data_IF_045537393062
#
_entry.id   IF_045537393062
#
_cell.length_a   1.000
_cell.length_b   1.000
_cell.length_c   1.000
_cell.angle_alpha   90.00
_cell.angle_beta   90.00
_cell.angle_gamma   90.00
#
_symmetry.space_group_name_H-M   'P 1'
#
loop_
_entity.id
_entity.type
_entity.pdbx_description
1 polymer ?
#
# COMPACT_ATOMS: atom_id res chain seq x y z
N UNK A 1 44.56 -14.14 84.58
CA UNK A 1 44.54 -13.83 82.93
C UNK A 1 43.28 -14.47 82.65
N UNK A 2 42.02 -13.75 81.79
CA UNK A 2 40.93 -14.42 81.30
C UNK A 2 41.41 -14.51 80.23
N UNK A 3 40.06 -15.61 79.68
CA UNK A 3 39.35 -15.95 78.90
C UNK A 3 39.87 -15.44 77.09
N UNK A 4 40.05 -16.89 76.68
CA UNK A 4 39.27 -16.66 75.12
C UNK A 4 37.99 -17.13 75.21
N UNK A 5 37.09 -16.28 74.69
CA UNK A 5 35.75 -16.13 74.55
C UNK A 5 35.94 -16.18 73.05
N UNK A 6 35.50 -17.58 72.38
CA UNK A 6 34.84 -18.00 70.85
C UNK A 6 34.08 -16.94 70.27
N UNK A 7 34.59 -16.09 69.88
CA UNK A 7 34.00 -15.69 68.34
C UNK A 7 33.62 -16.27 67.08
N UNK A 8 32.61 -17.39 67.70
CA UNK A 8 31.95 -17.70 66.47
C UNK A 8 31.92 -17.37 65.54
N UNK A 9 32.26 -17.22 64.19
CA UNK A 9 32.12 -16.56 62.81
C UNK A 9 30.84 -16.78 62.61
N UNK A 10 30.28 -15.61 62.81
CA UNK A 10 28.21 -15.71 62.55
C UNK A 10 28.17 -15.91 61.08
N UNK A 11 27.56 -17.12 60.72
CA UNK A 11 27.68 -17.40 58.78
C UNK A 11 26.53 -16.60 58.57
N UNK A 12 26.77 -15.78 57.54
CA UNK A 12 25.71 -14.76 57.13
C UNK A 12 24.35 -15.21 57.24
N UNK A 13 24.32 -16.46 57.33
CA UNK A 13 22.77 -17.36 57.43
C UNK A 13 22.47 -17.21 58.75
N UNK A 14 23.29 -17.12 59.91
CA UNK A 14 22.87 -16.71 61.55
C UNK A 14 22.69 -15.21 61.69
N UNK A 15 23.07 -14.21 60.86
CA UNK A 15 22.69 -12.83 60.58
C UNK A 15 21.33 -12.57 60.96
N UNK A 16 20.61 -13.10 60.23
CA UNK A 16 19.23 -12.72 59.62
C UNK A 16 18.46 -14.05 60.12
N UNK A 17 17.59 -13.82 60.96
CA UNK A 17 16.26 -15.17 61.55
C UNK A 17 15.10 -14.73 60.70
N UNK A 18 15.08 -13.30 60.70
CA UNK A 18 13.59 -13.41 60.33
C UNK A 18 13.02 -11.98 59.47
N UNK A 19 12.50 -11.91 58.65
CA UNK A 19 12.16 -11.25 57.39
C UNK A 19 12.04 -9.73 58.07
N UNK A 20 11.78 -9.72 59.17
CA UNK A 20 11.58 -8.12 60.15
C UNK A 20 13.08 -7.80 60.22
N UNK A 21 14.12 -8.72 60.43
CA UNK A 21 15.01 -8.13 60.98
C UNK A 21 15.85 -7.91 59.42
N UNK A 22 15.60 -8.09 58.79
CA UNK A 22 15.98 -8.08 57.24
C UNK A 22 15.63 -6.84 56.89
N UNK A 23 14.44 -6.35 56.83
CA UNK A 23 13.92 -4.92 56.63
C UNK A 23 14.59 -4.40 57.03
N UNK A 24 15.13 -4.02 58.37
CA UNK A 24 15.41 -2.84 59.44
C UNK A 24 16.72 -2.84 59.43
N UNK A 25 17.49 -4.08 58.74
CA UNK A 25 19.48 -3.92 57.91
C UNK A 25 19.43 -3.14 57.28
N UNK A 26 18.04 -3.31 56.02
CA UNK A 26 18.33 -2.61 55.08
C UNK A 26 18.13 -1.05 54.76
N UNK A 27 17.08 -0.69 55.90
CA UNK A 27 16.07 0.24 56.30
C UNK A 27 17.64 1.45 57.32
N UNK A 28 18.38 0.51 57.47
CA UNK A 28 19.97 1.20 57.93
C UNK A 28 20.68 1.20 57.00
N UNK A 29 21.13 0.33 56.10
CA UNK A 29 22.31 0.37 54.89
C UNK A 29 21.95 -0.09 54.10
N UNK A 30 21.30 0.76 53.03
CA UNK A 30 20.81 -0.25 51.64
C UNK A 30 21.98 -1.46 51.19
N UNK A 31 23.11 -1.58 51.52
CA UNK A 31 24.36 -2.06 50.69
C UNK A 31 23.89 -3.37 51.63
N UNK A 32 23.08 -3.37 52.66
CA UNK A 32 22.77 -4.66 53.49
C UNK A 32 21.81 -5.87 52.48
N UNK A 33 21.34 -5.29 51.52
CA UNK A 33 20.55 -5.81 51.01
C UNK A 33 20.78 -7.02 50.06
N UNK A 34 22.62 -6.85 49.46
CA UNK A 34 22.86 -7.88 48.83
C UNK A 34 23.81 -9.06 49.84
N UNK A 35 23.38 -8.76 51.06
CA UNK A 35 24.08 -10.21 52.13
C UNK A 35 22.21 -10.49 52.32
N UNK A 36 21.36 -10.23 52.21
CA UNK A 36 20.42 -11.13 52.69
C UNK A 36 19.59 -12.48 52.11
N UNK A 37 19.44 -13.50 52.92
CA UNK A 37 18.83 -14.78 51.98
C UNK A 37 17.71 -14.81 51.03
N UNK A 38 18.37 -15.48 49.96
CA UNK A 38 16.85 -15.43 49.12
C UNK A 38 15.69 -15.79 49.50
N UNK A 39 15.33 -16.55 50.47
CA UNK A 39 14.51 -17.57 51.49
C UNK A 39 13.33 -16.10 51.90
N UNK A 40 13.99 -14.72 52.03
CA UNK A 40 13.40 -13.73 52.85
C UNK A 40 12.75 -12.48 52.14
N UNK A 41 13.67 -12.63 50.87
CA UNK A 41 13.31 -11.73 49.74
C UNK A 41 12.01 -12.03 48.59
N UNK A 42 10.92 -11.80 49.34
CA UNK A 42 9.23 -12.51 48.75
C UNK A 42 9.20 -10.85 48.06
N UNK A 43 8.42 -11.39 47.37
CA UNK A 43 7.58 -9.83 46.59
C UNK A 43 7.08 -8.56 47.82
N UNK A 44 6.67 -8.97 48.69
CA UNK A 44 6.29 -7.99 49.60
C UNK A 44 7.47 -7.42 50.56
N UNK A 45 8.03 -8.19 50.59
CA UNK A 45 9.36 -8.24 51.44
C UNK A 45 9.75 -6.40 50.53
N UNK A 46 10.22 -7.12 49.09
CA UNK A 46 10.67 -6.10 47.99
C UNK A 46 10.09 -5.10 48.40
N UNK A 47 8.49 -4.58 48.32
CA UNK A 47 7.74 -3.87 47.94
C UNK A 47 7.90 -2.72 49.02
N UNK A 48 7.73 -3.26 50.16
CA UNK A 48 8.06 -2.69 51.36
C UNK A 48 9.53 -1.95 51.82
N UNK A 49 10.78 -2.37 51.49
CA UNK A 49 11.53 -2.06 51.44
C UNK A 49 12.10 -1.46 50.19
N UNK A 50 11.85 -1.06 49.33
CA UNK A 50 12.07 -0.39 48.31
C UNK A 50 11.40 0.81 48.11
N UNK A 51 9.92 1.12 49.03
CA UNK A 51 9.04 2.22 49.70
C UNK A 51 9.98 2.84 49.82
N UNK A 52 10.90 2.23 50.91
CA UNK A 52 11.67 2.83 52.12
C UNK A 52 13.19 3.36 51.21
N UNK A 53 13.45 2.75 50.35
CA UNK A 53 14.84 2.90 49.96
C UNK A 53 14.04 4.25 48.67
N UNK A 54 13.21 4.27 48.14
CA UNK A 54 13.38 5.59 46.65
C UNK A 54 13.28 4.17 45.53
N UNK A 55 13.23 2.88 45.61
CA UNK A 55 13.32 2.06 44.91
C UNK A 55 14.80 1.46 44.44
N UNK A 56 15.44 1.92 44.98
CA UNK A 56 17.20 2.15 44.64
C UNK A 56 17.53 -0.03 44.83
N UNK A 57 16.83 -0.52 45.81
CA UNK A 57 16.87 -1.48 45.88
C UNK A 57 16.56 -2.37 44.74
N UNK A 58 15.79 -2.23 44.08
CA UNK A 58 15.11 -3.17 42.76
C UNK A 58 16.48 -3.66 41.37
N UNK A 59 17.08 -2.92 41.57
CA UNK A 59 18.53 -3.15 40.61
C UNK A 59 19.26 -4.57 40.85
N UNK A 60 19.20 -4.89 42.56
CA UNK A 60 19.74 -5.45 43.20
C UNK A 60 19.25 -6.77 43.22
N UNK A 61 18.10 -6.59 42.52
CA UNK A 61 17.18 -8.27 43.11
C UNK A 61 17.36 -9.21 41.74
N UNK A 62 17.62 -10.00 41.93
CA UNK A 62 18.25 -11.43 40.96
C UNK A 62 17.04 -11.78 40.35
N UNK A 63 17.55 -11.73 39.34
CA UNK A 63 16.63 -11.66 37.92
C UNK A 63 15.36 -12.72 37.92
N UNK A 64 15.60 -14.16 38.66
CA UNK A 64 15.19 -15.35 38.70
C UNK A 64 13.98 -14.79 39.77
N UNK A 65 14.00 -13.59 40.78
CA UNK A 65 12.67 -13.64 41.55
C UNK A 65 11.88 -12.38 41.17
N UNK A 66 12.25 -12.25 39.77
CA UNK A 66 11.59 -10.74 39.22
C UNK A 66 10.45 -11.20 38.49
N UNK A 67 9.13 -12.40 38.97
CA UNK A 67 8.09 -12.87 38.47
C UNK A 67 7.02 -11.84 38.26
N UNK A 68 5.90 -12.60 37.69
CA UNK A 68 4.49 -11.56 37.49
C UNK A 68 3.65 -11.25 38.75
N UNK A 69 3.97 -11.82 39.96
CA UNK A 69 3.63 -11.70 40.98
C UNK A 69 4.13 -10.79 41.72
N UNK A 70 5.57 -10.79 41.70
CA UNK A 70 6.74 -9.93 41.88
C UNK A 70 6.32 -8.06 41.70
N UNK A 71 5.92 -8.39 40.07
CA UNK A 71 5.96 -7.01 39.40
C UNK A 71 4.30 -6.16 39.64
N UNK A 72 3.68 -7.36 39.74
CA UNK A 72 2.43 -6.71 40.78
C UNK A 72 2.28 -5.99 42.39
N UNK A 73 3.06 -6.78 42.86
CA UNK A 73 3.53 -5.95 45.00
C UNK A 73 4.09 -4.44 44.28
N UNK A 74 4.94 -4.47 43.53
CA UNK A 74 5.97 -3.40 43.04
C UNK A 74 5.29 -2.50 42.99
N UNK A 75 4.52 -2.46 41.95
CA UNK A 75 3.38 -1.33 41.20
C UNK A 75 2.07 -1.08 42.28
N UNK A 76 2.35 -1.77 43.05
CA UNK A 76 0.97 -1.06 44.08
C UNK A 76 1.90 0.34 44.93
N UNK A 77 2.91 0.03 44.84
CA UNK A 77 3.60 1.33 45.47
C UNK A 77 4.58 1.92 44.78
N UNK A 78 4.94 1.67 43.64
CA UNK A 78 5.77 2.29 42.64
C UNK A 78 4.73 1.93 40.70
N UNK A 79 3.42 2.72 40.91
CA UNK A 79 2.79 2.22 39.69
C UNK A 79 3.73 3.35 38.60
N UNK A 80 4.32 4.11 38.33
CA UNK A 80 5.08 4.79 37.08
C UNK A 80 5.96 3.68 36.83
N UNK A 81 6.25 2.70 37.53
CA UNK A 81 6.91 1.28 37.18
C UNK A 81 6.83 0.62 35.77
N UNK A 82 5.51 1.01 35.49
CA UNK A 82 5.18 0.56 34.29
C UNK A 82 5.68 0.61 32.97
N UNK A 83 5.86 1.64 33.19
CA UNK A 83 7.15 1.99 32.14
C UNK A 83 8.50 1.24 31.94
N UNK A 84 8.93 1.23 32.77
CA UNK A 84 10.12 0.18 33.08
C UNK A 84 10.42 -1.13 33.10
N UNK A 85 9.39 -1.98 33.51
CA UNK A 85 8.58 -3.54 33.31
C UNK A 85 8.69 -3.91 32.41
N UNK A 86 9.78 -5.38 32.24
CA UNK A 86 9.83 -6.13 30.99
C UNK A 86 8.51 -6.38 29.89
N UNK A 87 7.89 -6.25 29.01
CA UNK A 87 7.11 -6.41 28.10
C UNK A 87 6.53 -8.03 27.94
N UNK A 88 7.14 -8.60 28.37
CA UNK A 88 6.86 -10.10 28.64
C UNK A 88 6.15 -10.13 29.72
N UNK A 89 6.33 -9.26 31.17
CA UNK A 89 5.86 -9.12 32.51
C UNK A 89 4.63 -8.28 32.30
N UNK A 90 3.94 -7.60 31.71
CA UNK A 90 2.63 -7.15 31.43
C UNK A 90 1.84 -7.80 31.63
N UNK A 91 1.31 -8.31 32.71
CA UNK A 91 0.06 -9.00 32.43
C UNK A 91 -1.28 -8.31 33.09
N UNK A 92 -2.56 -8.80 32.94
CA UNK A 92 -4.02 -8.02 32.78
C UNK A 92 -3.51 -7.40 34.54
N UNK A 93 -3.31 -8.33 35.26
CA UNK A 93 -3.39 -7.66 37.12
C UNK A 93 -2.26 -7.07 37.49
N UNK A 94 -0.98 -6.96 36.77
CA UNK A 94 0.04 -6.10 36.83
C UNK A 94 -0.11 -4.61 36.45
N UNK A 95 -1.01 -4.74 35.37
CA UNK A 95 -1.30 -3.39 34.43
C UNK A 95 -2.76 -2.55 35.24
N UNK A 96 -3.86 -3.62 36.07
CA UNK A 96 -4.36 -3.56 36.98
C UNK A 96 -4.13 -2.58 38.06
N UNK A 97 -3.36 -2.77 38.76
CA UNK A 97 -2.89 -2.82 40.07
C UNK A 97 -2.01 -1.35 39.88
N UNK A 98 -1.49 -1.27 38.96
CA UNK A 98 -1.26 0.25 38.84
C UNK A 98 -2.15 1.04 38.26
N UNK A 99 -3.20 0.80 37.59
CA UNK A 99 -4.55 1.73 37.34
C UNK A 99 -4.53 2.11 38.25
N UNK A 100 -5.39 1.15 39.07
CA UNK A 100 -5.70 1.08 40.50
C UNK A 100 -4.58 2.19 41.84
N UNK A 101 -3.58 2.14 41.73
CA UNK A 101 -3.03 3.35 42.65
C UNK A 101 -2.58 4.70 41.97
N UNK A 102 -2.83 4.12 40.64
CA UNK A 102 -2.87 5.76 39.99
C UNK A 102 -4.01 6.69 40.16
N UNK A 103 -5.05 5.86 41.16
CA UNK A 103 -6.18 6.10 41.19
C UNK A 103 -7.47 6.79 40.26
N UNK A 104 -7.00 6.15 39.02
CA UNK A 104 -8.47 5.94 38.13
C UNK A 104 -9.27 4.69 38.21
N UNK A 105 -10.51 4.95 38.03
CA UNK A 105 -11.72 3.93 38.55
C UNK A 105 -11.61 3.03 37.39
N UNK A 106 -11.08 3.90 36.37
CA UNK A 106 -11.69 2.77 34.90
C UNK A 106 -10.36 2.88 34.17
N UNK A 107 -9.87 1.63 33.15
CA UNK A 107 -9.17 2.00 32.09
C UNK A 107 -9.15 3.56 31.04
N UNK A 108 -10.49 3.54 30.75
CA UNK A 108 -10.76 4.23 30.07
C UNK A 108 -10.36 6.02 30.92
N UNK A 109 -10.73 6.33 31.99
CA UNK A 109 -10.55 7.40 32.55
C UNK A 109 -8.47 7.68 32.44
N UNK A 110 -7.66 6.67 33.00
CA UNK A 110 -6.62 6.47 32.70
C UNK A 110 -5.71 6.53 31.43
N UNK A 111 -6.60 6.28 30.03
CA UNK A 111 -6.23 6.59 28.96
C UNK A 111 -6.78 8.45 28.67
N UNK A 112 -7.78 8.70 29.39
CA UNK A 112 -7.78 9.88 29.03
C UNK A 112 -7.02 11.14 29.27
N UNK A 113 -6.61 10.68 30.80
CA UNK A 113 -5.48 11.11 31.36
C UNK A 113 -4.20 11.30 30.62
N UNK A 114 -3.79 10.30 30.56
CA UNK A 114 -2.45 9.76 29.81
C UNK A 114 -2.60 8.45 28.68
N UNK A 115 -3.12 8.96 27.27
CA UNK A 115 -3.07 8.22 26.15
C UNK A 115 -2.03 7.12 26.25
N UNK A 116 -0.94 7.47 26.62
CA UNK A 116 0.75 6.84 25.54
C UNK A 116 0.52 5.23 27.08
N UNK A 117 -0.27 5.63 27.71
CA UNK A 117 -0.37 4.63 28.63
C UNK A 117 -1.16 3.31 27.75
N UNK A 118 -1.85 3.35 26.89
CA UNK A 118 -2.64 2.06 26.59
C UNK A 118 -1.49 0.98 25.70
N UNK A 119 -0.21 1.61 25.43
CA UNK A 119 0.78 1.00 24.47
C UNK A 119 1.28 0.30 25.85
N UNK A 120 1.13 0.31 26.53
CA UNK A 120 1.84 -0.40 27.83
C UNK A 120 0.87 -1.57 28.30
N UNK A 121 -0.42 -1.21 28.51
CA UNK A 121 -1.87 -2.43 28.93
C UNK A 121 -1.23 -3.73 27.63
N UNK A 122 -1.89 -4.52 28.77
CA UNK A 122 -1.80 -5.87 28.56
C UNK A 122 -3.52 -6.07 27.59
N UNK A 123 -3.54 -6.52 26.30
CA UNK A 123 -4.53 -6.36 25.48
C UNK A 123 -5.94 -6.32 26.09
N UNK A 124 -6.01 -7.70 27.25
CA UNK A 124 -7.41 -7.71 28.36
C UNK A 124 -8.25 -6.80 28.92
N UNK A 125 -7.33 -5.73 28.88
CA UNK A 125 -7.81 -4.77 29.70
C UNK A 125 -7.97 -3.56 28.54
N UNK A 126 -7.98 -3.89 26.90
CA UNK A 126 -8.34 -3.20 26.49
C UNK A 126 -9.91 -3.27 26.01
N UNK A 127 -10.62 -2.44 26.25
CA UNK A 127 -12.16 -2.35 26.15
C UNK A 127 -12.45 -1.17 25.14
N UNK A 128 -13.97 -1.24 25.48
CA UNK A 128 -14.54 0.07 24.14
C UNK A 128 -14.20 1.22 24.74
N UNK A 129 -14.53 1.55 25.78
CA UNK A 129 -14.54 2.55 26.08
C UNK A 129 -13.09 3.18 26.15
N UNK A 130 -11.80 2.00 26.55
CA UNK A 130 -10.34 2.72 26.72
C UNK A 130 -10.00 2.79 25.12
N UNK A 131 -10.26 2.06 24.72
CA UNK A 131 -9.71 2.02 23.17
C UNK A 131 -10.19 3.56 22.23
N UNK A 132 -11.53 3.81 22.31
CA UNK A 132 -12.41 5.19 22.21
C UNK A 132 -11.89 6.10 23.00
N UNK A 133 -11.80 6.20 24.06
CA UNK A 133 -11.03 7.43 24.48
C UNK A 133 -9.49 7.72 23.94
N UNK A 134 -8.79 6.57 23.98
CA UNK A 134 -7.09 6.53 22.70
C UNK A 134 -7.43 7.37 21.82
N UNK A 135 -8.56 6.57 20.89
CA UNK A 135 -8.90 7.23 19.54
C UNK A 135 -9.13 8.37 19.25
N UNK A 136 -10.07 9.32 20.40
CA UNK A 136 -10.42 10.88 20.61
C UNK A 136 -9.69 11.45 21.25
N UNK A 137 -8.41 10.83 21.79
CA UNK A 137 -7.18 11.63 22.99
C UNK A 137 -6.52 12.96 21.12
N UNK A 138 -6.21 14.24 22.28
CA UNK A 138 -5.38 14.88 21.15
C UNK A 138 -3.95 14.05 21.08
N UNK A 139 -3.46 13.58 21.70
CA UNK A 139 -2.12 12.79 21.30
C UNK A 139 -2.54 11.46 20.19
N UNK A 140 -3.68 11.14 20.13
CA UNK A 140 -3.82 10.56 18.75
C UNK A 140 -4.09 11.55 17.70
N UNK A 141 -5.08 12.82 18.01
CA UNK A 141 -4.75 13.67 16.74
C UNK A 141 -3.94 14.25 16.01
N UNK A 142 -2.93 14.22 17.17
CA UNK A 142 -1.67 15.11 16.69
C UNK A 142 -0.78 14.17 16.16
N UNK A 143 -0.57 12.86 16.22
CA UNK A 143 0.03 11.75 15.44
C UNK A 143 -0.41 11.48 14.09
N UNK A 144 -1.90 11.67 14.20
CA UNK A 144 -2.54 11.64 12.67
C UNK A 144 -2.20 13.27 11.83
N UNK A 145 -1.65 14.17 12.77
CA UNK A 145 -1.29 15.58 11.75
C UNK A 145 0.17 15.15 11.29
N UNK A 146 1.04 14.26 12.54
CA UNK A 146 2.53 14.08 12.15
C UNK A 146 2.49 13.10 11.08
N UNK A 147 1.71 12.28 10.77
CA UNK A 147 2.26 11.38 9.48
C UNK A 147 1.57 11.87 8.94
N UNK A 148 0.59 12.59 8.46
CA UNK A 148 0.39 13.04 7.44
C UNK A 148 0.98 14.08 6.49
N UNK A 149 2.06 14.56 7.36
CA UNK A 149 3.05 15.66 7.18
C UNK A 149 4.40 15.08 6.84
N UNK A 150 4.62 14.29 6.66
CA UNK A 150 5.64 12.76 6.50
C UNK A 150 5.62 12.79 4.72
N UNK A 151 6.30 13.76 4.27
CA UNK A 151 6.05 14.21 2.89
C UNK A 151 6.93 12.37 2.26
N UNK A 152 7.27 11.99 3.07
CA UNK A 152 8.27 10.44 1.90
C UNK A 152 7.35 9.44 1.66
N UNK A 153 5.62 9.79 1.99
CA UNK A 153 5.20 8.84 2.10
C UNK A 153 3.66 8.45 0.84
N UNK A 154 3.68 9.20 -0.13
CA UNK A 154 2.75 9.64 -1.46
C UNK A 154 3.28 9.52 -2.51
N UNK A 155 4.54 8.25 -2.33
CA UNK A 155 5.65 8.64 -3.75
C UNK A 155 5.92 6.91 -3.84
N UNK A 156 5.71 6.24 -4.55
CA UNK A 156 5.98 4.99 -5.66
C UNK A 156 6.81 3.36 -4.53
N UNK A 157 5.96 2.68 -4.00
CA UNK A 157 5.82 1.51 -4.60
C UNK A 157 4.74 0.42 -3.57
N UNK A 158 3.50 0.38 -3.97
CA UNK A 158 2.45 -0.25 -3.58
C UNK A 158 2.49 -1.61 -2.02
N UNK A 159 3.72 -2.15 -1.92
CA UNK A 159 4.16 -3.13 -1.91
C UNK A 159 4.35 -3.19 -0.50
N UNK A 160 5.26 -1.60 -0.58
CA UNK A 160 6.37 -1.19 0.78
C UNK A 160 5.79 -0.19 1.67
N UNK A 161 4.51 0.74 0.98
CA UNK A 161 4.15 1.54 1.77
C UNK A 161 2.99 1.21 2.81
N UNK A 162 1.87 -0.41 2.49
CA UNK A 162 1.17 -1.08 3.37
C UNK A 162 1.74 -1.62 4.72
N UNK A 163 3.38 -1.75 4.54
CA UNK A 163 3.80 -2.16 5.57
C UNK A 163 4.73 -1.23 6.54
N UNK A 164 5.08 -0.60 5.74
CA UNK A 164 5.80 1.16 6.38
C UNK A 164 4.49 1.94 7.34
N UNK A 165 3.16 2.03 6.84
CA UNK A 165 2.25 2.63 7.54
C UNK A 165 1.64 1.89 8.74
N UNK A 166 1.63 0.51 8.39
CA UNK A 166 0.93 -0.67 9.50
C UNK A 166 2.23 -0.71 10.54
N UNK A 167 3.79 -0.54 9.95
CA UNK A 167 5.14 -0.87 10.59
C UNK A 167 4.75 0.87 11.97
N UNK A 168 4.46 1.61 11.56
CA UNK A 168 4.33 2.84 12.17
C UNK A 168 3.22 2.61 13.31
N UNK A 169 2.29 2.11 12.65
CA UNK A 169 0.57 1.98 13.56
C UNK A 169 1.75 1.01 14.84
N UNK A 170 2.09 -0.15 13.98
CA UNK A 170 2.43 -1.67 14.85
C UNK A 170 3.75 -0.85 16.02
N UNK A 171 4.53 -0.06 15.93
CA UNK A 171 5.62 0.41 16.70
C UNK A 171 5.44 1.08 18.08
N UNK A 172 3.74 2.25 17.61
CA UNK A 172 3.09 2.56 18.04
C UNK A 172 2.02 2.40 19.07
N UNK A 173 1.57 1.04 18.64
CA UNK A 173 1.10 0.21 19.79
C UNK A 173 1.94 -1.34 20.22
N UNK A 174 3.00 -1.01 19.80
CA UNK A 174 4.24 -1.91 20.38
C UNK A 174 3.64 -3.59 20.28
N UNK A 175 2.55 -3.54 19.28
CA UNK A 175 1.60 -5.02 19.49
C UNK A 175 1.06 -5.14 18.17
N UNK A 176 1.04 -6.06 17.03
CA UNK A 176 -0.61 -6.21 16.12
C UNK A 176 -1.34 -6.97 16.64
N UNK A 177 -1.11 -7.86 17.87
CA UNK A 177 -2.49 -8.24 18.54
C UNK A 177 -3.11 -7.31 19.28
N UNK A 178 -2.55 -6.44 19.72
CA UNK A 178 -2.88 -4.67 19.94
C UNK A 178 -4.24 -4.45 19.33
N UNK A 179 -3.59 -3.85 17.80
CA UNK A 179 -4.59 -3.52 17.08
C UNK A 179 -5.53 -4.71 16.43
N UNK A 180 -5.37 -5.52 16.35
CA UNK A 180 -6.53 -6.71 16.15
C UNK A 180 -7.87 -6.50 16.79
N UNK A 181 -7.23 -6.22 18.66
CA UNK A 181 -8.06 -6.33 19.15
C UNK A 181 -9.25 -5.18 18.88
N UNK A 182 -8.20 -3.75 19.04
CA UNK A 182 -8.79 -2.25 19.40
C UNK A 182 -10.17 -2.37 17.65
N UNK A 183 -9.61 -2.99 16.41
CA UNK A 183 -10.44 -2.79 15.20
C UNK A 183 -11.35 -4.22 15.49
N UNK A 184 -12.14 -4.46 16.59
CA UNK A 184 -13.65 -5.14 16.66
C UNK A 184 -14.23 -4.00 16.61
N UNK A 185 -14.63 -2.52 16.73
CA UNK A 185 -15.53 -1.99 17.14
C UNK A 185 -15.22 -0.79 15.54
N UNK A 186 -16.75 -0.42 15.60
CA UNK A 186 -16.54 0.33 13.94
C UNK A 186 -16.07 1.73 14.37
N UNK A 187 -16.36 2.34 15.46
CA UNK A 187 -16.27 3.66 15.75
C UNK A 187 -14.15 3.59 15.80
N UNK A 188 -14.13 3.03 16.43
CA UNK A 188 -12.47 3.09 16.43
C UNK A 188 -11.64 2.44 15.18
N UNK A 189 -12.85 1.61 14.51
CA UNK A 189 -11.97 1.04 13.40
C UNK A 189 -12.00 2.60 12.43
N UNK A 190 -13.32 3.17 12.62
CA UNK A 190 -13.06 4.06 11.48
C UNK A 190 -12.35 5.46 11.74
N UNK A 191 -11.89 5.56 12.99
CA UNK A 191 -10.57 6.90 13.10
C UNK A 191 -9.66 6.25 12.99
N UNK A 192 -8.76 4.99 12.87
CA UNK A 192 -8.24 4.37 12.58
C UNK A 192 -7.59 4.22 11.24
N UNK A 193 -8.73 4.22 10.74
CA UNK A 193 -8.64 4.10 8.87
C UNK A 193 -8.62 5.42 8.52
N UNK A 194 -8.88 6.24 9.42
CA UNK A 194 -8.55 8.14 8.75
C UNK A 194 -7.37 8.00 8.97
N UNK A 195 -6.48 7.49 9.79
CA UNK A 195 -4.89 7.70 10.08
C UNK A 195 -4.46 6.65 8.89
N UNK A 196 -4.49 5.18 8.40
CA UNK A 196 -4.38 4.85 7.53
C UNK A 196 -5.07 3.88 6.95
N UNK A 197 -5.78 3.85 5.53
CA UNK A 197 -6.87 2.84 5.08
C UNK A 197 -6.29 1.76 4.78
N UNK A 198 -5.34 1.19 4.69
CA UNK A 198 -5.04 -0.18 4.92
C UNK A 198 -4.93 -0.83 6.28
N UNK A 199 -5.43 -0.22 7.17
CA UNK A 199 -5.44 -1.21 8.79
C UNK A 199 -6.96 -1.82 8.60
N UNK A 200 -8.16 -1.53 7.66
CA UNK A 200 -8.67 -2.15 7.60
C UNK A 200 -8.78 -3.59 7.16
N UNK A 201 -7.60 -3.97 6.68
CA UNK A 201 -6.99 -5.55 6.78
C UNK A 201 -6.73 -5.88 8.06
N UNK A 202 -6.68 -5.86 9.01
CA UNK A 202 -6.65 -6.35 10.59
C UNK A 202 -8.45 -5.95 10.91
N UNK A 203 -9.26 -5.51 10.38
CA UNK A 203 -10.17 -5.29 11.04
C UNK A 203 -11.10 -6.59 11.58
N UNK A 204 -11.81 -6.94 12.45
CA UNK A 204 -12.68 -7.94 12.57
C UNK A 204 -14.00 -7.70 11.91
N UNK A 205 -14.65 -8.76 11.39
CA UNK A 205 -15.85 -8.70 10.70
C UNK A 205 -16.87 -7.93 11.54
N UNK A 206 -16.85 -7.75 12.98
CA UNK A 206 -18.17 -6.83 13.30
C UNK A 206 -17.66 -4.90 13.85
N UNK A 207 -16.37 -5.00 12.76
CA UNK A 207 -15.99 -3.54 13.07
C UNK A 207 -16.06 -3.26 11.59
N UNK A 208 -15.92 -3.78 10.29
CA UNK A 208 -16.76 -3.71 9.04
C UNK A 208 -18.03 -3.74 9.19
N UNK A 209 -18.37 -2.01 8.68
CA UNK A 209 -19.66 -1.24 8.40
C UNK A 209 -19.60 -1.14 6.77
N UNK A 210 -20.30 -0.59 6.34
CA UNK A 210 -20.37 0.15 5.09
C UNK A 210 -19.72 1.63 5.39
N UNK A 211 -20.19 1.98 6.42
CA UNK A 211 -19.39 3.67 6.72
C UNK A 211 -18.33 3.68 7.18
N UNK A 212 -17.27 2.50 7.60
CA UNK A 212 -16.03 2.19 8.07
C UNK A 212 -15.61 1.98 6.73
N UNK A 213 -16.04 1.02 5.47
CA UNK A 213 -15.29 0.50 4.31
C UNK A 213 -15.37 2.04 3.27
N UNK A 214 -16.68 2.76 3.32
CA UNK A 214 -16.55 3.80 2.56
C UNK A 214 -15.40 4.87 3.15
N UNK A 215 -15.57 5.40 4.19
CA UNK A 215 -14.21 6.39 4.60
C UNK A 215 -12.70 5.33 4.17
N UNK A 216 -12.61 4.26 4.18
CA UNK A 216 -11.32 3.45 3.97
C UNK A 216 -11.22 4.21 2.10
N UNK A 217 -12.25 3.68 1.34
CA UNK A 217 -12.13 4.32 0.08
C UNK A 217 -11.95 5.27 -0.51
N UNK A 218 -12.54 5.97 0.48
CA UNK A 218 -12.40 7.49 0.07
C UNK A 218 -11.28 8.10 0.42
N UNK A 219 -10.33 7.59 1.41
CA UNK A 219 -9.05 7.76 1.66
C UNK A 219 -8.14 7.49 0.74
N UNK A 220 -8.45 6.16 0.31
CA UNK A 220 -7.24 5.07 -1.08
C UNK A 220 -8.34 3.88 -1.09
N UNK A 221 -8.59 3.91 -2.23
CA UNK A 221 -9.38 3.19 -3.42
C UNK A 221 -9.28 1.83 -3.10
N UNK A 222 -7.24 1.59 -2.56
CA UNK A 222 -6.75 0.18 -2.79
C UNK A 222 -7.62 -0.53 -1.12
N UNK A 223 -7.99 0.21 -0.58
CA UNK A 223 -8.72 -0.33 0.84
C UNK A 223 -9.71 -1.51 0.23
N UNK A 224 -10.42 -1.48 -1.20
CA UNK A 224 -11.52 -2.26 -1.95
C UNK A 224 -10.95 -3.77 -1.66
N UNK A 225 -9.51 -4.07 -1.79
CA UNK A 225 -8.82 -5.36 -1.55
C UNK A 225 -9.12 -6.35 -0.33
N UNK A 226 -9.06 -4.89 0.72
CA UNK A 226 -9.79 -5.90 2.20
C UNK A 226 -11.01 -5.70 2.56
N UNK A 227 -11.94 -5.36 1.77
CA UNK A 227 -13.53 -5.15 2.48
C UNK A 227 -13.91 -6.63 1.74
N UNK A 228 -14.56 -6.72 3.35
CA UNK A 228 -15.27 -8.22 2.99
C UNK A 228 -16.30 -8.18 1.75
N UNK A 229 -16.50 -9.49 1.75
CA UNK A 229 -17.43 -9.71 0.16
C UNK A 229 -19.02 -8.81 0.26
N UNK A 230 -19.56 -8.79 1.51
CA UNK A 230 -21.05 -8.88 1.98
C UNK A 230 -20.91 -6.71 1.72
N UNK A 231 -20.28 -6.53 1.68
CA UNK A 231 -20.33 -5.14 1.69
C UNK A 231 -20.15 -4.60 0.46
N UNK A 232 -18.96 -5.41 -0.82
CA UNK A 232 -19.02 -5.17 -2.07
C UNK A 232 -20.69 -5.33 -2.70
N UNK A 233 -20.83 -4.15 -2.44
CA UNK A 233 -22.21 -4.10 -3.71
C UNK A 233 -21.98 -3.54 -5.19
N UNK A 234 -22.96 -3.75 -6.19
CA UNK A 234 -22.73 -3.55 -7.44
C UNK A 234 -22.01 -2.07 -7.21
N UNK A 235 -22.38 -1.16 -6.83
CA UNK A 235 -22.39 0.40 -6.67
C UNK A 235 -20.89 0.53 -6.27
N UNK A 236 -20.30 0.17 -4.94
CA UNK A 236 -19.20 0.02 -4.54
C UNK A 236 -17.89 -0.67 -5.57
N UNK A 237 -18.59 -1.61 -6.05
CA UNK A 237 -17.78 -2.35 -7.41
C UNK A 237 -17.61 -1.27 -8.42
N UNK A 238 -18.63 -0.76 -9.28
CA UNK A 238 -18.44 0.12 -9.76
C UNK A 238 -17.60 1.21 -9.80
N UNK A 239 -17.95 2.09 -8.84
CA UNK A 239 -16.67 3.31 -7.87
C UNK A 239 -15.30 2.65 -8.30
N UNK A 240 -15.12 1.45 -7.92
CA UNK A 240 -13.70 0.51 -7.61
C UNK A 240 -12.71 0.71 -8.87
N UNK A 241 -13.89 0.15 -10.07
CA UNK A 241 -13.17 0.12 -11.51
C UNK A 241 -12.97 1.51 -11.79
N UNK A 242 -13.64 2.44 -11.57
CA UNK A 242 -13.95 3.62 -12.16
C UNK A 242 -13.03 4.37 -11.94
N UNK A 243 -12.18 4.35 -10.39
CA UNK A 243 -10.64 4.44 -9.91
C UNK A 243 -9.57 3.87 -10.50
N UNK A 244 -9.36 2.78 -10.83
CA UNK A 244 -8.57 1.63 -10.65
C UNK A 244 -9.06 0.20 -11.15
N UNK A 245 -8.98 0.02 -12.30
CA UNK A 245 -9.43 -1.12 -13.17
C UNK A 245 -9.04 -2.72 -12.72
N UNK A 246 -7.24 -2.44 -12.28
CA UNK A 246 -6.94 -3.98 -11.28
C UNK A 246 -7.76 -4.03 -10.03
N UNK A 247 -8.94 -3.75 -9.58
CA UNK A 247 -9.30 -4.01 -8.41
C UNK A 247 -10.67 -4.94 -8.98
N UNK A 248 -10.67 -5.19 -10.04
CA UNK A 248 -11.81 -5.90 -10.62
C UNK A 248 -11.50 -7.73 -10.13
N UNK A 249 -10.26 -8.01 -9.88
CA UNK A 249 -9.81 -9.22 -9.43
C UNK A 249 -9.80 -9.07 -7.91
N UNK A 250 -10.61 -8.09 -7.45
CA UNK A 250 -11.26 -8.49 -5.94
C UNK A 250 -12.69 -8.21 -6.27
N UNK A 251 -13.44 -8.46 -6.76
CA UNK A 251 -14.53 -8.45 -6.77
C UNK A 251 -15.76 -10.20 -6.49
N UNK A 252 -16.30 -9.93 -5.47
CA UNK A 252 -16.69 -11.32 -5.39
C UNK A 252 -17.55 -12.14 -6.70
N UNK A 253 -17.36 -13.41 -6.70
CA UNK A 253 -17.56 -14.41 -7.98
C UNK A 253 -19.38 -13.94 -8.41
N UNK A 254 -19.78 -13.59 -7.76
CA UNK A 254 -21.23 -13.24 -7.75
C UNK A 254 -21.56 -12.03 -8.75
N UNK A 255 -20.19 -10.91 -8.38
CA UNK A 255 -20.55 -9.70 -9.07
C UNK A 255 -19.33 -9.45 -10.22
N UNK A 256 -18.53 -11.06 -10.55
CA UNK A 256 -17.51 -11.02 -11.45
C UNK A 256 -18.08 -11.70 -12.79
N UNK A 257 -19.07 -10.72 -13.50
CA UNK A 257 -19.46 -11.61 -14.89
C UNK A 257 -19.17 -11.19 -16.29
N UNK A 258 -19.08 -11.85 -17.14
CA UNK A 258 -18.39 -11.47 -18.69
C UNK A 258 -19.08 -9.95 -19.02
N UNK A 259 -20.48 -9.92 -19.01
CA UNK A 259 -20.84 -8.92 -19.20
C UNK A 259 -20.75 -7.16 -18.51
N UNK A 260 -20.27 -7.50 -17.17
CA UNK A 260 -19.45 -6.08 -16.78
C UNK A 260 -17.84 -6.00 -17.00
N UNK A 261 -17.48 -7.58 -17.35
CA UNK A 261 -16.08 -6.90 -17.64
C UNK A 261 -16.45 -6.74 -19.06
N UNK A 262 -16.85 -6.67 -20.05
CA UNK A 262 -17.14 -6.03 -21.51
C UNK A 262 -17.71 -4.69 -21.69
N UNK A 263 -18.42 -4.66 -20.61
CA UNK A 263 -18.76 -2.86 -20.64
C UNK A 263 -17.65 -1.81 -19.98
N UNK A 264 -17.44 -2.58 -18.77
CA UNK A 264 -16.04 -2.02 -18.13
C UNK A 264 -15.02 -1.64 -19.46
N UNK A 265 -14.68 -2.91 -19.97
CA UNK A 265 -13.34 -2.28 -21.36
C UNK A 265 -14.12 -1.67 -22.13
N UNK A 266 -15.42 -1.73 -22.60
CA UNK A 266 -16.39 -0.37 -24.18
C UNK A 266 -16.14 0.80 -23.43
N UNK A 267 -16.15 1.09 -22.52
CA UNK A 267 -16.25 2.54 -21.24
C UNK A 267 -15.01 2.89 -21.70
N UNK A 268 -13.95 2.00 -21.74
CA UNK A 268 -12.25 2.59 -21.53
C UNK A 268 -12.18 2.03 -19.70
N UNK A 269 -12.86 1.74 -18.96
CA UNK A 269 -13.08 1.98 -17.72
C UNK A 269 -11.83 0.71 -17.08
N UNK A 270 -11.41 -0.62 -17.82
CA UNK A 270 -10.46 -1.18 -17.98
C UNK A 270 -9.78 -1.69 -18.85
N UNK A 271 -8.54 -1.64 -18.79
CA UNK A 271 -7.63 -2.83 -19.62
C UNK A 271 -7.60 -4.11 -20.18
N UNK A 272 -7.28 -4.18 -21.17
CA UNK A 272 -7.37 -5.67 -21.77
C UNK A 272 -6.88 -6.88 -20.59
N UNK A 273 -5.52 -6.61 -20.30
CA UNK A 273 -4.71 -7.16 -18.85
C UNK A 273 -5.13 -7.44 -17.72
N UNK A 274 -6.21 -6.75 -17.43
CA UNK A 274 -6.97 -6.74 -16.28
C UNK A 274 -8.38 -7.60 -16.41
N UNK A 275 -8.83 -7.88 -17.68
CA UNK A 275 -9.28 -9.14 -17.42
C UNK A 275 -9.79 -10.28 -17.02
N UNK A 276 -10.44 -11.08 -16.39
CA UNK A 276 -9.81 -11.81 -15.92
C UNK A 276 -9.77 -12.73 -17.16
N UNK A 277 -9.01 -13.98 -17.25
CA UNK A 277 -8.58 -14.59 -18.10
C UNK A 277 -9.76 -15.88 -18.67
N UNK A 278 -10.53 -15.88 -17.62
CA UNK A 278 -11.73 -16.72 -18.03
C UNK A 278 -12.92 -16.27 -18.93
N UNK A 279 -12.73 -14.40 -19.07
CA UNK A 279 -13.31 -14.01 -19.68
C UNK A 279 -13.22 -13.34 -21.14
N UNK A 280 -11.74 -13.72 -21.12
CA UNK A 280 -10.97 -12.75 -22.43
C UNK A 280 -11.51 -13.98 -23.74
N UNK A 281 -12.17 -12.82 -24.68
CA UNK A 281 -13.25 -13.55 -26.03
C UNK A 281 -12.34 -12.59 -27.40
N UNK A 282 -12.71 -12.58 -28.23
CA UNK A 282 -13.06 -12.10 -29.34
C UNK A 282 -13.38 -10.73 -29.39
N UNK A 283 -14.77 -10.51 -28.64
CA UNK A 283 -15.60 -9.95 -28.49
C UNK A 283 -14.74 -8.58 -27.74
N UNK A 284 -13.74 -9.22 -26.49
CA UNK A 284 -13.51 -8.30 -25.26
C UNK A 284 -12.43 -7.65 -26.44
N UNK A 285 -11.74 -8.06 -26.72
CA UNK A 285 -10.41 -7.78 -27.72
C UNK A 285 -10.70 -6.97 -28.59
N UNK A 286 -11.67 -7.04 -29.46
CA UNK A 286 -12.45 -5.87 -30.45
C UNK A 286 -12.33 -4.66 -29.83
N UNK A 287 -13.56 -4.75 -28.74
CA UNK A 287 -13.54 -3.75 -27.98
C UNK A 287 -12.55 -2.90 -27.27
N UNK A 288 -11.45 -3.68 -26.82
CA UNK A 288 -10.55 -2.97 -26.01
C UNK A 288 -9.50 -2.20 -27.04
N UNK A 289 -9.34 -2.81 -28.48
CA UNK A 289 -8.49 -1.81 -29.22
C UNK A 289 -9.41 -1.29 -30.33
N UNK A 290 -10.66 -1.03 -29.67
CA UNK A 290 -11.71 0.06 -30.32
C UNK A 290 -11.26 1.48 -29.47
N UNK A 291 -11.32 0.99 -28.07
CA UNK A 291 -11.09 2.34 -27.19
C UNK A 291 -9.67 2.62 -27.42
N UNK A 292 -8.21 1.54 -27.53
CA UNK A 292 -7.06 1.82 -27.58
C UNK A 292 -6.42 1.06 -28.47
N UNK A 293 -6.14 1.65 -29.92
CA UNK A 293 -5.63 1.01 -31.04
C UNK A 293 -3.88 -0.32 -30.64
N UNK A 294 -3.53 0.89 -30.04
CA UNK A 294 -1.92 0.43 -29.04
C UNK A 294 -2.31 -0.65 -28.64
N UNK A 295 -3.40 -1.22 -27.74
CA UNK A 295 -3.70 -2.46 -26.84
C UNK A 295 -3.77 -3.86 -27.82
N UNK A 296 -3.08 -4.05 -29.47
CA UNK A 296 -3.10 -4.86 -30.00
C UNK A 296 -1.62 -5.85 -29.36
N UNK A 297 -0.91 -5.51 -29.32
CA UNK A 297 0.23 -6.27 -28.69
C UNK A 297 -0.40 -6.88 -27.04
N UNK A 298 -1.48 -6.80 -26.41
CA UNK A 298 -1.60 -7.56 -25.33
C UNK A 298 -2.86 -8.40 -26.19
N UNK A 299 -3.12 -8.30 -27.10
CA UNK A 299 -4.47 -9.61 -27.45
C UNK A 299 -3.69 -10.67 -27.92
N UNK A 300 -3.84 -12.11 -26.61
CA UNK A 300 -3.66 -13.28 -27.10
C UNK A 300 -3.57 -13.30 -28.30
N UNK A 301 -2.53 -14.38 -28.87
CA UNK A 301 -2.03 -15.05 -30.51
C UNK A 301 -3.09 -15.92 -30.41
N UNK A 302 -3.40 -16.78 -29.44
CA UNK A 302 -4.47 -17.37 -29.87
C UNK A 302 -6.25 -16.76 -30.69
N UNK A 303 -6.32 -15.99 -30.16
CA UNK A 303 -7.96 -15.27 -30.22
C UNK A 303 -7.13 -14.02 -31.52
N UNK A 304 -5.92 -13.44 -31.80
CA UNK A 304 -6.04 -12.73 -32.58
C UNK A 304 -6.20 -13.18 -34.18
N UNK A 305 -6.93 -12.15 -34.60
CA UNK A 305 -7.28 -12.37 -36.03
C UNK A 305 -6.99 -10.97 -36.71
N UNK A 306 -7.36 -11.11 -38.37
CA UNK A 306 -7.27 -10.35 -39.06
C UNK A 306 -8.42 -8.36 -38.71
N UNK A 307 -9.53 -9.04 -38.02
CA UNK A 307 -10.64 -8.14 -37.83
C UNK A 307 -10.08 -7.48 -36.81
N UNK A 308 -9.42 -7.95 -35.98
CA UNK A 308 -8.76 -7.15 -34.43
C UNK A 308 -7.91 -6.55 -34.82
N UNK A 309 -6.92 -6.83 -36.13
CA UNK A 309 -6.05 -6.25 -36.28
C UNK A 309 -6.19 -4.64 -37.10
N UNK A 310 -6.88 -4.68 -37.89
CA UNK A 310 -8.25 -3.80 -38.76
C UNK A 310 -8.58 -2.86 -38.14
N UNK A 311 -9.46 -3.69 -37.09
CA UNK A 311 -10.36 -2.82 -36.05
C UNK A 311 -8.62 -1.95 -35.09
N UNK A 312 -7.89 -2.25 -34.79
CA UNK A 312 -6.61 -1.63 -33.81
C UNK A 312 -6.27 -0.68 -34.79
N UNK A 313 -6.04 -1.11 -35.83
CA UNK A 313 -5.23 0.36 -37.17
C UNK A 313 -6.47 1.10 -36.98
N UNK A 314 -7.63 1.51 -37.29
CA UNK A 314 -8.58 2.24 -36.90
C UNK A 314 -8.60 3.34 -36.39
N UNK A 315 -8.25 2.98 -34.89
CA UNK A 315 -8.55 3.13 -33.77
C UNK A 315 -7.15 3.43 -33.08
N UNK A 316 -5.81 3.43 -33.86
CA UNK A 316 -4.32 3.65 -33.30
C UNK A 316 -4.02 5.29 -33.41
N UNK A 317 -3.97 5.88 -32.55
CA UNK A 317 -3.77 7.13 -32.10
C UNK A 317 -2.50 8.26 -33.37
N UNK A 318 -2.45 9.18 -34.05
CA UNK A 318 -2.12 9.93 -35.28
C UNK A 318 -0.36 9.74 -34.82
N UNK A 319 0.51 9.47 -35.56
CA UNK A 319 1.86 9.34 -35.42
C UNK A 319 2.60 7.87 -34.89
N UNK A 320 1.65 6.93 -34.48
CA UNK A 320 1.98 5.63 -34.22
C UNK A 320 2.62 4.55 -35.52
N UNK A 321 3.11 4.03 -35.12
CA UNK A 321 3.52 2.69 -35.87
C UNK A 321 2.97 1.43 -35.75
N UNK A 322 1.38 1.78 -35.51
CA UNK A 322 0.62 0.44 -35.05
C UNK A 322 0.81 -1.22 -36.13
N UNK A 323 1.07 -0.75 -37.57
CA UNK A 323 1.46 -1.57 -38.52
C UNK A 323 2.93 -2.68 -38.21
N UNK A 324 3.58 -2.20 -37.15
CA UNK A 324 4.42 -2.83 -36.73
C UNK A 324 4.26 -4.15 -35.40
N UNK A 325 2.80 -3.86 -34.51
CA UNK A 325 2.61 -5.00 -33.88
C UNK A 325 1.60 -5.83 -34.64
N UNK A 326 1.17 -5.61 -36.03
CA UNK A 326 0.36 -6.14 -37.09
C UNK A 326 1.27 -7.77 -37.34
N UNK A 327 0.84 -8.55 -37.08
CA UNK A 327 1.88 -9.81 -37.55
C UNK A 327 1.20 -10.14 -38.82
N UNK A 328 2.79 -10.22 -39.73
CA UNK A 328 2.55 -10.39 -41.07
C UNK A 328 2.36 -11.03 -42.16
N UNK A 329 1.26 -11.84 -41.78
CA UNK A 329 0.05 -12.60 -42.39
C UNK A 329 -1.30 -11.68 -42.30
N UNK A 330 -1.46 -11.03 -41.35
CA UNK A 330 -2.52 -10.07 -41.75
C UNK A 330 -2.03 -8.55 -41.87
N UNK A 331 -0.74 -8.57 -42.51
CA UNK A 331 -0.77 -6.94 -43.29
C UNK A 331 -1.25 -7.56 -44.75
N UNK A 332 -2.14 -7.78 -45.05
CA UNK A 332 -2.84 -7.14 -46.75
C UNK A 332 -3.50 -5.66 -46.77
N UNK A 333 -3.58 -5.90 -48.13
CA UNK A 333 -3.45 -4.41 -48.81
C UNK A 333 -4.49 -3.59 -47.55
N UNK A 334 -5.63 -4.12 -47.47
CA UNK A 334 -6.89 -3.31 -46.50
C UNK A 334 -6.10 -2.74 -45.43
N UNK A 335 -5.31 -3.66 -44.76
CA UNK A 335 -4.82 -2.96 -43.28
C UNK A 335 -3.27 -1.97 -43.49
N UNK A 336 -2.49 -2.52 -44.31
CA UNK A 336 -1.73 -1.47 -44.65
C UNK A 336 -2.24 -0.23 -44.93
N UNK A 337 -3.34 -0.31 -45.67
CA UNK A 337 -3.60 0.99 -46.89
C UNK A 337 -4.06 1.59 -45.19
N UNK A 338 -5.04 1.07 -44.44
CA UNK A 338 -5.22 2.04 -43.69
C UNK A 338 -4.27 2.54 -42.44
N UNK A 339 -3.66 1.36 -41.94
CA UNK A 339 -2.78 2.01 -40.96
C UNK A 339 -1.72 3.22 -41.22
N UNK A 340 -1.64 3.33 -43.10
CA UNK A 340 -0.45 4.51 -43.52
C UNK A 340 -1.79 5.84 -43.68
N UNK A 341 -3.08 5.51 -44.10
CA UNK A 341 -3.83 6.87 -43.83
C UNK A 341 -3.85 7.33 -42.28
N UNK A 342 -3.58 6.98 -41.61
CA UNK A 342 -3.62 7.67 -39.77
C UNK A 342 -2.17 7.83 -39.75
N UNK A 343 -1.20 7.32 -39.97
CA UNK A 343 0.32 7.69 -40.31
C UNK A 343 1.34 6.92 -41.41
N UNK A 344 1.63 8.31 -42.06
CA UNK A 344 2.92 7.98 -43.11
C UNK A 344 4.29 7.14 -42.74
N UNK A 345 4.30 7.01 -41.30
CA UNK A 345 5.03 6.13 -40.59
C UNK A 345 4.84 4.69 -40.36
N UNK A 346 3.76 4.72 -40.46
CA UNK A 346 3.59 2.87 -40.85
C UNK A 346 3.67 2.55 -42.37
N UNK A 347 4.22 3.33 -43.54
CA UNK A 347 4.89 3.27 -44.53
C UNK A 347 5.97 2.19 -44.63
N UNK A 348 7.15 2.15 -43.28
CA UNK A 348 8.48 1.71 -42.66
C UNK A 348 7.95 -0.02 -42.55
N UNK A 349 7.06 -0.66 -42.25
CA UNK A 349 6.37 -1.54 -42.00
C UNK A 349 5.81 -2.82 -42.70
N UNK A 350 5.04 -1.37 -43.97
CA UNK A 350 4.00 -2.37 -44.94
C UNK A 350 5.10 -3.52 -45.80
N UNK A 351 4.83 -4.66 -45.71
CA UNK A 351 5.52 -6.00 -47.08
C UNK A 351 5.62 -4.98 -48.01
N UNK A 352 6.73 -5.99 -48.46
CA UNK A 352 7.30 -5.38 -50.00
C UNK A 352 6.23 -5.84 -51.04
N UNK A 353 5.64 -7.03 -50.25
CA UNK A 353 4.21 -7.77 -51.51
C UNK A 353 2.93 -6.78 -51.38
N UNK A 354 2.78 -5.95 -50.36
CA UNK A 354 1.71 -5.16 -50.41
C UNK A 354 1.96 -3.70 -51.24
N UNK A 355 3.62 -3.28 -51.17
CA UNK A 355 3.67 -2.18 -51.42
C UNK A 355 3.27 -1.51 -52.89
N UNK A 356 2.50 -0.97 -52.95
CA UNK A 356 1.40 0.07 -53.97
C UNK A 356 1.59 1.24 -54.24
N UNK A 357 1.36 1.61 -55.50
CA UNK A 357 1.05 3.07 -55.73
C UNK A 357 -0.42 3.79 -54.58
N UNK A 358 -1.03 3.10 -54.56
CA UNK A 358 -2.69 3.57 -53.65
C UNK A 358 -1.60 3.73 -52.31
N UNK A 359 -1.04 2.96 -51.76
CA UNK A 359 -0.09 2.62 -49.88
C UNK A 359 0.49 4.27 -50.18
N UNK A 360 1.17 4.15 -51.11
CA UNK A 360 2.58 5.04 -51.28
C UNK A 360 2.12 6.81 -51.53
N UNK A 361 0.65 6.62 -52.05
CA UNK A 361 0.03 7.83 -51.88
C UNK A 361 -0.54 8.18 -50.91
N UNK A 362 -1.18 7.45 -50.46
CA UNK A 362 -2.15 7.51 -48.99
C UNK A 362 -0.61 8.11 -47.87
N UNK A 363 0.45 7.32 -47.86
CA UNK A 363 1.58 8.00 -46.80
C UNK A 363 1.44 9.46 -47.14
N UNK A 364 1.73 9.72 -48.64
CA UNK A 364 2.21 11.10 -48.15
C UNK A 364 1.22 12.21 -48.38
N UNK A 365 -0.08 12.07 -47.70
CA UNK A 365 -1.26 12.58 -47.69
C UNK A 365 -1.46 12.27 -45.97
N UNK A 366 -1.14 11.15 -45.28
CA UNK A 366 -1.02 11.29 -44.06
C UNK A 366 -0.20 11.99 -43.20
N UNK A 367 -0.84 12.24 -42.01
CA UNK A 367 -0.35 13.05 -41.17
C UNK A 367 1.07 12.50 -40.66
N UNK A 368 2.30 12.68 -40.66
CA UNK A 368 3.42 12.95 -39.89
C UNK A 368 4.34 12.90 -41.60
N UNK A 369 5.58 12.81 -41.39
CA UNK A 369 6.81 12.91 -42.63
C UNK A 369 7.17 11.55 -43.19
N UNK A 370 6.52 11.05 -44.29
CA UNK A 370 6.73 9.80 -45.16
C UNK A 370 7.91 9.82 -45.23
N UNK A 371 8.08 8.22 -45.01
CA UNK A 371 10.02 7.95 -45.44
C UNK A 371 9.78 7.89 -46.75
N UNK A 372 10.32 8.64 -48.06
CA UNK A 372 9.87 8.93 -49.50
C UNK A 372 11.07 7.91 -49.75
N UNK A 373 12.34 7.34 -48.96
CA UNK A 373 12.91 6.57 -49.77
C UNK A 373 12.50 5.03 -49.48
N UNK A 374 11.22 4.88 -48.96
CA UNK A 374 10.83 3.46 -49.83
C UNK A 374 9.84 3.88 -50.58
N UNK A 375 9.24 4.70 -51.53
CA UNK A 375 9.12 4.79 -52.16
C UNK A 375 9.33 4.20 -53.73
N UNK A 376 9.27 3.50 -54.36
CA UNK A 376 9.61 2.96 -55.69
C UNK A 376 10.03 4.01 -56.36
N UNK A 377 11.11 4.02 -57.32
CA UNK A 377 11.11 4.81 -58.68
C UNK A 377 9.90 4.91 -59.41
N UNK A 378 9.39 3.93 -59.74
CA UNK A 378 8.20 3.81 -60.76
C UNK A 378 7.36 4.99 -60.33
N UNK A 379 7.10 5.07 -59.05
CA UNK A 379 5.69 5.13 -58.28
C UNK A 379 5.73 6.71 -58.33
N UNK A 380 7.17 7.85 -58.43
CA UNK A 380 7.23 9.21 -58.78
C UNK A 380 6.32 9.91 -60.08
N UNK A 381 5.34 9.60 -59.91
CA UNK A 381 4.18 10.00 -60.94
C UNK A 381 4.00 12.06 -60.95
N UNK A 382 3.64 12.74 -61.95
CA UNK A 382 3.00 13.64 -61.40
C UNK A 382 2.55 14.09 -60.40
N UNK A 383 1.52 13.54 -60.59
CA UNK A 383 -0.07 13.44 -59.51
C UNK A 383 0.75 13.23 -58.02
N UNK A 384 1.42 12.24 -57.95
CA UNK A 384 2.26 11.65 -56.66
C UNK A 384 3.01 13.18 -55.79
N UNK A 385 4.27 13.03 -57.22
CA UNK A 385 5.15 14.69 -56.90
C UNK A 385 4.57 15.75 -56.30
N UNK A 386 3.14 15.85 -56.74
CA UNK A 386 2.62 17.33 -56.61
C UNK A 386 1.99 16.99 -54.98
N UNK A 387 1.13 15.91 -54.93
CA UNK A 387 0.88 15.91 -53.92
C UNK A 387 1.73 16.14 -52.27
N UNK A 388 3.28 15.86 -52.52
CA UNK A 388 4.27 15.66 -51.58
C UNK A 388 4.10 17.30 -51.47
N UNK A 389 4.45 17.88 -52.56
CA UNK A 389 5.22 19.55 -52.28
C UNK A 389 4.27 20.00 -52.27
N UNK A 390 3.07 19.93 -52.15
CA UNK A 390 1.48 20.64 -51.62
C UNK A 390 1.54 20.20 -50.05
N UNK A 391 2.47 19.19 -49.81
CA UNK A 391 1.84 18.94 -48.16
C UNK A 391 3.42 19.63 -47.83
N UNK A 392 4.15 19.40 -48.35
CA UNK A 392 5.63 20.14 -47.25
C UNK A 392 6.66 20.17 -48.68
N UNK A 393 6.94 21.61 -48.53
CA UNK A 393 7.92 22.07 -50.32
C UNK A 393 9.50 21.39 -49.79
N UNK A 394 9.67 20.98 -48.71
CA UNK A 394 10.97 20.50 -48.31
C UNK A 394 11.14 18.88 -48.88
N UNK A 395 9.56 18.35 -49.34
CA UNK A 395 9.67 17.38 -49.98
C UNK A 395 10.41 17.42 -51.76
N UNK A 396 10.23 18.29 -52.44
CA UNK A 396 11.33 18.64 -53.29
C UNK A 396 12.55 18.17 -53.89
N UNK A 397 13.16 18.22 -52.70
CA UNK A 397 14.36 18.03 -52.33
C UNK A 397 14.71 16.48 -52.29
N UNK A 398 13.51 15.38 -52.42
CA UNK A 398 13.36 13.82 -52.15
C UNK A 398 12.97 13.55 -52.94
N UNK A 399 12.36 13.56 -54.37
CA UNK A 399 11.59 13.42 -55.02
C UNK A 399 12.87 13.19 -56.41
N UNK A 400 12.85 12.55 -57.01
CA UNK A 400 14.03 11.97 -58.55
C UNK A 400 13.79 12.81 -59.29
N UNK A 401 15.28 13.47 -59.59
CA UNK A 401 15.49 14.78 -60.54
C UNK A 401 14.52 14.68 -61.91
N UNK A 402 14.39 13.34 -62.04
CA UNK A 402 13.95 13.18 -63.62
C UNK A 402 11.88 12.77 -63.38
N UNK A 403 12.03 13.03 -62.14
CA UNK A 403 10.32 12.92 -62.13
C UNK A 403 9.97 14.41 -61.33
N UNK A 404 10.71 15.15 -61.23
CA UNK A 404 10.45 16.93 -61.04
C UNK A 404 10.39 18.05 -62.45
N UNK A 405 8.77 17.65 -62.85
CA UNK A 405 8.44 18.69 -63.56
C UNK A 405 8.15 19.95 -63.30
N UNK A 406 8.13 20.87 -64.30
CA UNK A 406 7.95 22.41 -64.41
C UNK A 406 7.08 22.76 -63.11
N UNK A 407 5.70 22.35 -63.12
CA UNK A 407 4.54 22.40 -62.40
C UNK A 407 4.83 21.87 -60.97
N UNK A 408 5.95 20.93 -60.63
CA UNK A 408 6.45 20.59 -59.60
C UNK A 408 6.87 21.46 -58.87
N UNK A 409 7.98 22.25 -59.41
CA UNK A 409 8.22 23.09 -59.25
C UNK A 409 7.84 24.46 -58.80
N UNK A 410 7.11 24.91 -59.55
CA UNK A 410 6.24 25.96 -59.67
C UNK A 410 5.21 25.91 -58.29
N UNK A 411 4.57 24.47 -57.93
CA UNK A 411 3.65 24.50 -57.15
C UNK A 411 4.68 25.06 -55.60
N UNK A 412 5.62 23.97 -55.42
CA UNK A 412 6.67 24.31 -54.75
C UNK A 412 6.89 25.48 -53.97
N UNK A 413 7.61 26.44 -54.93
CA UNK A 413 7.80 27.61 -54.70
C UNK A 413 6.80 28.48 -54.31
N UNK A 414 5.55 28.42 -55.00
CA UNK A 414 4.12 29.22 -54.24
C UNK A 414 3.68 28.45 -52.60
N UNK A 415 4.48 27.57 -52.21
CA UNK A 415 3.93 27.09 -50.23
C UNK A 415 4.75 27.81 -49.43
N UNK A 416 4.54 28.83 -48.94
CA UNK A 416 5.19 29.46 -48.06
C UNK A 416 4.82 28.73 -46.46
N UNK A 417 6.01 28.54 -45.61
CA UNK A 417 6.21 27.28 -44.60
C UNK A 417 4.90 27.85 -43.49
#
# INVERSE_FOLDING_TARGET
MPNSKERKAVSIQDKYITEEQCKKAVLNDIDEYKSIPLKFITPKFVAEVAKATAAETISYIPKELKTKEFYVELVKYYPELIWNIPKNMHTAGVCRAAIDVMGYKSTAEAITVNPELLSQLHTSLYDYDSCLAFVNSDFFAQSLEKAKKDRHFCGFNRESDEEKGLFYINERFNNPYSLKHMLRWPDVCEKMVQLHPMVIKFAKEEALTSEVCAVAMNIDIDAFKYIHDKFKTEKVCEEAIDKRDYLINFFPERLLTYDKCFEAVRSGKMYLWNVPKKFVSKEICIEAVKVDGTTLYKVPAGILDKDICLAAVRHGIPNNNILREVPDEFKDFDVCLEAVKYSARNLEYVPKEQLNYDICYAAVLAPGLANIELIPHDYFKEELCLAMVKDNKYYLESIPKDCVTKRVSEIAAQKHN
#
